data_IF_281683475471
#
_entry.id   IF_281683475471
#
_cell.length_a   1.000
_cell.length_b   1.000
_cell.length_c   1.000
_cell.angle_alpha   90.00
_cell.angle_beta   90.00
_cell.angle_gamma   90.00
#
_symmetry.space_group_name_H-M   'P 1'
#
loop_
_entity.id
_entity.type
_entity.pdbx_description
1 polymer ?
#
# COMPACT_ATOMS: atom_id res chain seq x y z
N UNK A 1 -9.15 -6.33 39.10
CA UNK A 1 -8.67 -6.79 38.41
C UNK A 1 -8.84 -6.31 36.94
N UNK A 2 -8.72 -5.00 36.80
CA UNK A 2 -9.45 -4.10 35.50
C UNK A 2 -9.33 -4.93 34.06
N UNK A 3 -10.06 -5.70 33.27
CA UNK A 3 -9.89 -5.90 32.18
C UNK A 3 -9.88 -5.12 31.29
N UNK A 4 -8.64 -4.35 30.71
CA UNK A 4 -8.27 -3.79 29.12
C UNK A 4 -8.87 -4.03 28.14
N UNK A 5 -10.13 -4.13 27.83
CA UNK A 5 -10.53 -4.41 26.66
C UNK A 5 -9.98 -3.84 25.04
N UNK A 6 -9.08 -4.16 25.11
CA UNK A 6 -8.18 -3.84 23.71
C UNK A 6 -9.77 -3.44 22.89
N UNK A 7 -9.65 -1.90 21.82
CA UNK A 7 -10.13 -1.93 20.72
C UNK A 7 -10.19 -3.43 20.08
N UNK A 8 -10.78 -3.69 19.38
CA UNK A 8 -11.67 -4.92 18.29
C UNK A 8 -11.33 -3.90 17.46
N UNK A 9 -10.55 -3.97 16.94
CA UNK A 9 -9.91 -3.61 15.36
C UNK A 9 -10.78 -4.92 14.12
N UNK A 10 -11.85 -4.79 14.30
CA UNK A 10 -12.33 -5.13 13.11
C UNK A 10 -11.35 -5.31 11.80
N UNK A 11 -10.47 -6.23 11.89
CA UNK A 11 -9.76 -6.23 10.99
C UNK A 11 -10.05 -7.34 9.85
N UNK A 12 -11.06 -7.27 9.33
CA UNK A 12 -11.53 -8.25 8.49
C UNK A 12 -12.25 -8.24 7.04
N UNK A 13 -12.70 -6.77 6.70
CA UNK A 13 -13.49 -6.53 6.12
C UNK A 13 -13.52 -5.42 5.23
N UNK A 14 -13.10 -4.45 6.06
CA UNK A 14 -12.71 -3.05 5.38
C UNK A 14 -11.36 -3.41 4.50
N UNK A 15 -10.56 -3.60 4.90
CA UNK A 15 -9.18 -3.86 3.76
C UNK A 15 -8.70 -4.49 2.73
N UNK A 16 -9.98 -5.39 2.45
CA UNK A 16 -10.46 -5.74 0.90
C UNK A 16 -10.88 -4.91 -0.15
N UNK A 17 -11.85 -4.14 0.31
CA UNK A 17 -12.22 -3.08 -1.07
C UNK A 17 -10.94 -2.02 -1.01
N UNK A 18 -10.25 -1.51 0.31
CA UNK A 18 -9.09 -0.63 -0.11
C UNK A 18 -7.69 -1.05 -1.29
N UNK A 19 -8.07 -2.48 -1.86
CA UNK A 19 -7.38 -2.55 -2.79
C UNK A 19 -8.02 -2.96 -4.37
N UNK A 20 -9.11 -3.49 -4.28
CA UNK A 20 -9.88 -2.84 -5.60
C UNK A 20 -9.69 -1.48 -6.01
N UNK A 21 -9.77 -0.48 -5.24
CA UNK A 21 -9.70 0.69 -5.93
C UNK A 21 -8.26 1.15 -6.67
N UNK A 22 -7.04 0.46 -6.21
CA UNK A 22 -6.23 0.59 -7.03
C UNK A 22 -6.06 0.71 -8.52
N UNK A 23 -5.63 1.71 -9.32
CA UNK A 23 -5.38 1.56 -10.65
C UNK A 23 -4.04 0.29 -11.00
N UNK A 24 -3.76 0.02 -12.21
CA UNK A 24 -2.93 -0.68 -12.33
C UNK A 24 -1.44 -0.15 -12.42
N UNK A 25 -1.86 0.99 -12.59
CA UNK A 25 -0.21 1.76 -12.26
C UNK A 25 0.12 1.93 -10.77
N UNK A 26 -0.85 2.37 -9.86
CA UNK A 26 -0.82 2.82 -8.37
C UNK A 26 -0.45 0.98 -7.87
N UNK A 27 -0.86 -0.24 -8.34
CA UNK A 27 -0.21 -1.53 -8.26
C UNK A 27 1.17 -1.47 -8.58
N UNK A 28 1.66 -1.05 -9.84
CA UNK A 28 3.02 -1.28 -9.71
C UNK A 28 3.75 -0.20 -8.88
N UNK A 29 3.55 0.95 -8.52
CA UNK A 29 4.24 1.50 -7.70
C UNK A 29 4.24 0.88 -5.85
N UNK A 30 3.03 0.24 -5.84
CA UNK A 30 3.38 -0.09 -4.58
C UNK A 30 4.10 -1.44 -4.44
N UNK A 31 3.70 -2.79 -5.51
CA UNK A 31 4.70 -3.68 -5.77
C UNK A 31 6.40 -3.26 -5.89
N UNK A 32 6.56 -2.61 -6.13
CA UNK A 32 8.49 -1.69 -6.50
C UNK A 32 8.04 -0.82 -4.68
N UNK A 33 7.69 -0.94 -3.84
CA UNK A 33 8.11 -0.26 -2.97
C UNK A 33 7.92 -1.14 -1.75
N UNK A 34 6.78 -2.26 -1.97
CA UNK A 34 6.95 -3.52 -0.92
C UNK A 34 8.16 -4.41 -1.15
N UNK A 35 9.08 -4.08 -2.44
CA UNK A 35 10.51 -4.57 -2.75
C UNK A 35 11.11 -3.78 -2.53
N UNK A 36 11.25 -2.91 -1.65
CA UNK A 36 11.96 -1.32 -0.69
C UNK A 36 12.77 -0.61 -1.94
N UNK A 37 12.29 -0.25 -3.44
CA UNK A 37 12.40 0.39 -4.23
C UNK A 37 12.81 1.72 -3.98
N UNK A 38 13.38 2.44 -3.98
CA UNK A 38 13.43 4.22 -3.66
C UNK A 38 13.00 4.97 -4.73
N UNK A 39 12.49 5.82 -4.33
CA UNK A 39 12.09 7.21 -5.55
C UNK A 39 12.64 7.18 -6.69
N UNK A 40 13.50 7.31 -6.58
CA UNK A 40 14.66 7.10 -7.80
C UNK A 40 14.59 5.81 -8.36
N UNK A 41 14.72 4.71 -7.87
CA UNK A 41 14.50 3.46 -8.82
C UNK A 41 13.42 3.18 -9.26
N UNK A 42 11.86 3.79 -8.59
CA UNK A 42 10.50 3.73 -9.27
C UNK A 42 10.71 4.61 -10.02
N UNK A 43 11.06 5.60 -10.34
CA UNK A 43 11.60 6.66 -11.56
C UNK A 43 11.88 6.10 -12.73
N UNK A 44 13.21 5.10 -12.63
CA UNK A 44 13.56 4.29 -13.59
C UNK A 44 13.20 3.04 -13.74
N UNK A 45 12.40 2.77 -12.92
CA UNK A 45 11.97 1.57 -13.50
C UNK A 45 10.44 1.83 -14.14
N UNK A 46 9.74 3.21 -13.76
CA UNK A 46 8.38 3.05 -14.73
C UNK A 46 8.43 4.12 -15.57
N UNK A 47 9.49 4.91 -15.46
CA UNK A 47 9.83 6.18 -16.48
C UNK A 47 9.04 7.07 -16.08
N UNK A 48 8.79 7.56 -15.10
CA UNK A 48 7.45 8.59 -13.91
C UNK A 48 8.51 9.42 -13.45
N UNK A 49 8.42 10.71 -13.81
CA UNK A 49 8.62 11.65 -13.04
C UNK A 49 8.45 12.11 -11.43
N UNK A 50 9.39 12.50 -10.61
CA UNK A 50 9.10 12.29 -9.05
C UNK A 50 7.69 12.87 -8.79
N UNK A 51 7.59 13.81 -8.93
CA UNK A 51 6.19 14.47 -8.65
C UNK A 51 5.20 13.45 -9.00
N UNK A 52 5.56 12.70 -10.29
CA UNK A 52 4.14 11.83 -10.48
C UNK A 52 4.14 10.63 -9.15
N UNK A 53 5.09 10.14 -8.95
CA UNK A 53 5.53 9.19 -8.16
C UNK A 53 4.93 10.27 -6.54
N UNK A 54 5.14 11.00 -5.99
CA UNK A 54 4.80 11.26 -4.97
C UNK A 54 3.30 11.58 -5.13
N UNK A 55 2.75 11.73 -6.38
CA UNK A 55 1.20 11.95 -6.33
C UNK A 55 0.82 10.21 -6.13
N UNK A 56 1.08 9.01 -6.54
CA UNK A 56 0.48 8.05 -7.01
C UNK A 56 0.74 7.65 -5.14
N UNK A 57 1.93 7.69 -4.36
CA UNK A 57 1.91 7.38 -3.42
C UNK A 57 1.12 7.85 -2.73
N UNK A 58 0.83 9.18 -2.58
CA UNK A 58 -0.68 10.06 -1.61
C UNK A 58 -1.82 9.37 -2.46
N UNK A 59 -2.27 9.38 -3.87
CA UNK A 59 -3.45 8.75 -3.85
C UNK A 59 -3.36 6.96 -3.44
N UNK A 60 -2.15 6.16 -3.24
CA UNK A 60 -2.07 4.71 -2.59
C UNK A 60 -2.64 5.07 -1.53
N UNK A 61 -1.67 5.73 -0.54
CA UNK A 61 -2.13 6.50 0.90
C UNK A 61 -3.18 6.52 1.32
N UNK A 62 -3.73 7.39 0.02
CA UNK A 62 -5.60 7.64 0.56
C UNK A 62 -6.17 6.67 0.39
N UNK A 63 -6.56 6.11 -0.89
CA UNK A 63 -6.87 4.23 -0.52
C UNK A 63 -6.89 3.81 0.01
N UNK A 64 -5.55 3.29 0.69
CA UNK A 64 -5.51 2.35 1.89
C UNK A 64 -5.64 2.44 2.89
N UNK A 65 -6.57 4.20 3.07
CA UNK A 65 -6.74 4.79 4.33
C UNK A 65 -5.48 5.05 5.06
N UNK A 66 -4.02 5.37 4.70
CA UNK A 66 -3.24 5.60 5.51
C UNK A 66 -3.00 6.86 5.46
N UNK A 67 -3.59 7.29 6.49
CA UNK A 67 -3.08 9.03 7.35
C UNK A 67 -2.06 9.42 6.97
N UNK A 68 -0.75 9.08 7.06
CA UNK A 68 0.37 9.16 7.06
C UNK A 68 1.37 8.50 5.83
N UNK A 69 2.07 9.46 4.52
CA UNK A 69 2.81 9.11 3.95
C UNK A 69 3.83 8.27 4.03
N UNK A 70 4.26 8.82 5.38
CA UNK A 70 5.65 8.06 5.77
C UNK A 70 5.53 6.40 6.07
N UNK A 71 3.83 6.25 6.65
CA UNK A 71 3.47 4.88 7.21
C UNK A 71 3.13 3.95 6.12
N UNK A 72 3.09 4.61 4.77
CA UNK A 72 3.35 3.79 3.62
C UNK A 72 4.43 2.82 2.88
N UNK A 73 5.52 3.71 3.56
CA UNK A 73 6.82 2.25 3.21
C UNK A 73 6.74 1.83 4.35
N UNK A 74 6.35 1.77 5.47
CA UNK A 74 6.38 1.02 6.67
C UNK A 74 5.16 0.14 6.68
N UNK A 75 3.73 0.34 6.37
CA UNK A 75 2.90 -0.56 5.82
C UNK A 75 3.38 -1.71 4.51
N UNK A 76 3.73 -1.24 3.68
CA UNK A 76 4.52 -1.83 2.86
C UNK A 76 5.50 -3.13 3.25
N UNK A 77 6.31 -2.77 4.01
CA UNK A 77 6.75 -3.79 4.48
C UNK A 77 6.44 -4.83 5.65
N UNK A 78 6.02 -4.63 6.32
CA UNK A 78 5.01 -4.92 7.39
C UNK A 78 3.82 -5.71 7.17
N UNK A 79 3.82 -5.51 5.72
CA UNK A 79 2.41 -6.30 4.90
C UNK A 79 2.90 -7.07 3.88
N UNK A 80 3.77 -7.32 3.52
CA UNK A 80 4.81 -7.64 2.35
C UNK A 80 3.65 -9.03 1.68
N UNK A 81 4.03 -9.83 2.51
CA UNK A 81 2.94 -10.89 1.71
C UNK A 81 1.40 -10.88 1.71
N UNK A 82 0.84 -10.14 2.49
CA UNK A 82 -0.71 -9.92 2.43
C UNK A 82 -0.85 -8.79 1.18
N UNK A 83 -0.01 -7.96 0.22
CA UNK A 83 -0.33 -7.29 -0.48
C UNK A 83 0.42 -7.95 -1.57
N UNK A 84 1.35 -8.91 -1.93
CA UNK A 84 1.45 -9.70 -2.64
C UNK A 84 0.46 -10.77 -2.83
N UNK A 85 -0.38 -11.94 -2.02
CA UNK A 85 -1.22 -12.15 -1.95
C UNK A 85 -2.06 -11.77 -2.62
N UNK A 86 -2.90 -10.65 -2.30
CA UNK A 86 -3.90 -9.80 -2.96
C UNK A 86 -3.51 -9.66 -4.60
N UNK A 87 -2.69 -9.26 -5.18
CA UNK A 87 -1.89 -8.72 -6.14
C UNK A 87 -2.03 -10.40 -6.99
N UNK A 88 -1.91 -11.22 -6.53
CA UNK A 88 -1.79 -12.21 -7.21
C UNK A 88 -3.57 -12.97 -7.33
N UNK A 89 -3.78 -13.06 -6.16
CA UNK A 89 -5.72 -13.33 -6.43
C UNK A 89 -6.12 -12.58 -7.72
N UNK A 90 -6.35 -10.72 -7.25
CA UNK A 90 -6.44 -10.07 -8.89
C UNK A 90 -6.39 -10.67 -9.98
N UNK A 91 -5.45 -11.60 -10.22
CA UNK A 91 -4.82 -12.05 -11.70
C UNK A 91 -5.21 -12.97 -12.15
N UNK A 92 -5.95 -14.18 -11.45
CA UNK A 92 -6.66 -15.28 -11.73
C UNK A 92 -7.73 -14.83 -12.41
#
# INVERSE_FOLDING_TARGET
>A
MQIFTLPEISASETQEDCFSQLKPREWKVLLLLVDDFSNQDIMLALNLQRREILTLKSSISFKLNLKDPKKLLQFCRSNRDFILSRYNIGRM
#
